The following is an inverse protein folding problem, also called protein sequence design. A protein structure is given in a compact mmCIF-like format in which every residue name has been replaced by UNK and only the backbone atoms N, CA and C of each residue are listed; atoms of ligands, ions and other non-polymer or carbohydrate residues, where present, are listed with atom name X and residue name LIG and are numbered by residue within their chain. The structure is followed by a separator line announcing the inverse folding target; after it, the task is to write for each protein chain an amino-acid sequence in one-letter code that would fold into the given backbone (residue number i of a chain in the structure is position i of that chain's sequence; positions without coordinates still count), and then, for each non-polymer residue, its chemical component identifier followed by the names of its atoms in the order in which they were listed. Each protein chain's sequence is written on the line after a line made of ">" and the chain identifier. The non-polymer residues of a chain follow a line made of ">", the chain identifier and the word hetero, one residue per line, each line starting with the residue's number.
data_IF_880027566341
#
_entry.id   IF_880027566341
#
_cell.length_a   1.000
_cell.length_b   1.000
_cell.length_c   1.000
_cell.angle_alpha   90.00
_cell.angle_beta   90.00
_cell.angle_gamma   90.00
#
_symmetry.space_group_name_H-M   'P 1'
#
loop_
_entity.id
_entity.type
_entity.pdbx_description
1 polymer ?
#
# COMPACT_ATOMS: atom_id res chain seq x y z
N UNK A 1 28.92 57.05 13.28
CA UNK A 1 29.85 57.72 13.91
C UNK A 1 31.08 56.22 14.15
N UNK A 2 31.67 55.74 13.34
CA UNK A 2 32.82 54.67 13.88
C UNK A 2 33.53 55.40 14.72
N UNK A 3 33.39 54.75 15.96
CA UNK A 3 34.62 54.83 17.63
C UNK A 3 35.73 55.12 17.08
N UNK A 4 36.62 54.31 15.89
CA UNK A 4 37.54 53.40 15.93
C UNK A 4 38.19 53.62 14.64
N UNK A 5 37.71 55.20 13.41
CA UNK A 5 38.40 55.43 12.08
C UNK A 5 40.06 56.01 12.29
N UNK A 6 41.14 55.68 11.83
CA UNK A 6 40.56 54.58 10.28
C UNK A 6 40.89 52.62 11.03
N UNK A 7 41.47 52.44 12.39
CA UNK A 7 41.02 51.53 12.74
C UNK A 7 41.47 51.42 14.09
N UNK A 8 41.41 49.93 14.85
CA UNK A 8 42.02 50.66 16.41
C UNK A 8 43.34 50.46 16.45
N UNK A 9 44.19 50.85 16.95
CA UNK A 9 45.84 50.68 17.17
C UNK A 9 46.39 49.18 18.08
N UNK A 10 45.42 48.96 19.29
CA UNK A 10 45.71 47.47 19.64
C UNK A 10 44.30 47.41 20.13
N UNK A 11 43.95 45.81 19.94
CA UNK A 11 43.50 45.12 20.66
C UNK A 11 43.18 44.28 21.98
N UNK A 12 42.82 45.38 23.48
CA UNK A 12 43.06 44.52 24.66
C UNK A 12 42.10 43.43 25.08
N UNK A 13 43.21 42.38 25.14
CA UNK A 13 42.04 41.13 25.40
C UNK A 13 41.97 40.61 26.64
N UNK A 14 41.53 40.87 27.59
CA UNK A 14 41.70 41.19 29.27
C UNK A 14 41.17 39.46 29.78
N UNK A 15 42.12 39.02 30.35
CA UNK A 15 41.87 38.25 30.93
C UNK A 15 42.23 38.14 32.88
N UNK A 16 41.30 37.34 33.58
CA UNK A 16 41.67 37.15 34.90
C UNK A 16 42.93 36.19 35.27
N UNK A 17 44.20 36.09 36.01
CA UNK A 17 45.03 35.38 36.63
C UNK A 17 43.99 34.55 37.08
N UNK A 18 44.46 33.29 37.13
CA UNK A 18 43.22 31.62 37.64
C UNK A 18 42.01 31.27 36.40
N UNK A 19 41.75 31.66 35.70
CA UNK A 19 40.67 32.04 34.91
C UNK A 19 41.04 32.26 33.13
N UNK A 20 41.41 30.84 32.92
CA UNK A 20 41.50 30.77 31.35
C UNK A 20 40.13 29.70 30.81
N UNK A 21 39.05 29.76 30.38
CA UNK A 21 37.70 29.15 30.18
C UNK A 21 37.55 28.87 28.45
N UNK A 22 36.34 28.21 27.82
CA UNK A 22 36.29 28.14 26.39
C UNK A 22 35.67 29.37 25.77
N UNK A 23 35.38 30.26 26.94
CA UNK A 23 34.48 31.75 26.84
C UNK A 23 35.66 32.64 26.01
N UNK A 24 36.77 32.37 26.41
CA UNK A 24 38.09 33.03 26.25
C UNK A 24 38.72 32.48 24.72
N UNK A 25 38.77 30.95 25.04
CA UNK A 25 39.08 30.65 23.51
C UNK A 25 38.21 30.80 22.47
N UNK A 26 37.22 30.75 22.79
CA UNK A 26 35.66 31.23 21.46
C UNK A 26 36.28 32.98 20.92
N UNK A 27 36.58 33.56 22.20
CA UNK A 27 36.64 35.09 22.06
C UNK A 27 37.69 35.45 20.93
N UNK A 28 39.06 34.35 20.58
CA UNK A 28 39.81 34.79 20.22
C UNK A 28 39.56 34.05 19.00
N UNK A 29 38.77 33.25 18.41
CA UNK A 29 38.49 32.81 17.13
C UNK A 29 37.24 33.76 16.68
N UNK A 30 36.62 34.33 17.58
CA UNK A 30 35.70 35.55 16.97
C UNK A 30 36.43 36.65 16.79
N UNK A 31 37.72 37.03 17.06
CA UNK A 31 38.63 38.08 17.21
C UNK A 31 39.17 37.74 15.53
N UNK A 32 39.71 36.52 15.38
CA UNK A 32 40.41 36.38 14.38
C UNK A 32 39.37 35.86 13.16
N UNK A 33 38.11 35.43 13.26
CA UNK A 33 37.22 35.49 12.00
C UNK A 33 36.80 37.33 11.82
N UNK A 34 36.36 37.37 12.86
CA UNK A 34 35.58 39.13 12.44
C UNK A 34 36.84 40.06 11.98
N UNK A 35 38.06 40.24 12.54
CA UNK A 35 39.25 40.93 12.03
C UNK A 35 40.17 40.20 11.56
N UNK A 36 39.99 39.25 11.16
CA UNK A 36 40.74 38.45 10.02
C UNK A 36 42.19 38.15 10.71
N UNK A 37 42.59 37.40 9.81
CA UNK A 37 43.86 36.32 10.13
C UNK A 37 45.51 37.76 11.07
N UNK A 38 45.10 38.65 11.03
CA UNK A 38 46.17 39.63 11.48
C UNK A 38 45.90 40.31 12.31
N UNK A 39 44.42 40.25 13.32
CA UNK A 39 44.94 40.64 14.07
C UNK A 39 45.01 40.56 15.10
N UNK A 40 45.93 39.44 15.40
CA UNK A 40 46.84 38.88 16.62
C UNK A 40 47.94 40.22 16.42
N UNK A 41 48.37 40.49 15.25
CA UNK A 41 49.85 41.33 14.67
C UNK A 41 49.21 42.68 16.19
N UNK A 42 48.02 43.10 16.05
CA UNK A 42 47.47 44.05 17.00
C UNK A 42 46.92 43.88 18.14
N UNK A 43 47.01 42.60 18.89
CA UNK A 43 46.54 42.48 20.08
C UNK A 43 47.23 42.24 20.97
N UNK A 44 47.08 43.19 22.42
CA UNK A 44 48.14 42.53 23.69
C UNK A 44 47.22 41.69 24.92
N UNK A 45 47.48 40.99 25.36
CA UNK A 45 46.79 40.15 26.13
C UNK A 45 47.21 40.97 27.73
N UNK A 46 45.93 41.25 28.06
CA UNK A 46 46.07 41.94 29.17
C UNK A 46 45.42 40.93 30.85
N UNK A 47 46.98 40.33 31.27
CA UNK A 47 46.13 39.66 32.25
C UNK A 47 45.68 40.54 34.03
N UNK A 48 44.86 40.87 34.55
CA UNK A 48 43.96 41.32 35.37
C UNK A 48 44.69 40.59 36.37
N UNK A 49 44.56 41.04 37.79
CA UNK A 49 44.65 40.22 39.29
C UNK A 49 45.79 40.16 39.57
N UNK A 50 47.14 40.92 39.09
CA UNK A 50 48.71 40.48 39.82
C UNK A 50 48.57 40.81 41.16
N UNK A 51 47.32 40.94 41.67
CA UNK A 51 47.81 40.65 43.33
C UNK A 51 47.62 39.59 43.88
N UNK A 52 47.45 38.89 43.04
CA UNK A 52 47.28 37.01 43.35
C UNK A 52 48.73 36.54 43.06
N UNK A 53 49.24 37.17 42.25
CA UNK A 53 50.35 36.64 41.81
C UNK A 53 51.21 36.93 43.05
N UNK A 54 51.19 38.33 43.19
CA UNK A 54 51.85 38.73 44.94
C UNK A 54 51.56 38.16 46.04
N UNK A 55 50.61 37.73 46.06
CA UNK A 55 50.47 37.22 46.97
C UNK A 55 50.71 35.63 47.36
N UNK A 56 50.52 34.86 46.12
CA UNK A 56 51.31 33.63 46.30
C UNK A 56 52.63 33.54 45.47
N UNK A 57 53.46 34.59 46.16
CA UNK A 57 55.19 34.63 45.58
C UNK A 57 55.37 34.29 44.25
N UNK A 58 54.82 34.57 43.31
CA UNK A 58 54.69 33.80 42.16
C UNK A 58 54.86 34.67 40.67
N UNK A 59 56.14 34.18 39.88
CA UNK A 59 55.96 35.38 38.61
C UNK A 59 55.41 35.12 37.75
N UNK A 60 54.68 36.19 36.90
CA UNK A 60 53.92 36.11 35.65
C UNK A 60 54.53 34.78 34.42
N UNK A 61 56.32 35.04 34.46
CA UNK A 61 56.32 33.54 33.58
C UNK A 61 56.38 32.60 34.18
N UNK A 62 56.23 32.11 35.65
CA UNK A 62 56.24 31.01 36.41
C UNK A 62 54.57 30.85 35.92
N UNK A 63 53.86 31.52 36.78
CA UNK A 63 52.07 31.22 35.93
C UNK A 63 52.04 30.64 34.45
N UNK A 64 52.20 31.50 33.78
CA UNK A 64 52.43 30.96 32.09
C UNK A 64 52.99 29.54 32.06
N UNK A 65 54.20 28.91 32.58
CA UNK A 65 54.94 28.15 32.70
C UNK A 65 54.04 26.84 33.24
N UNK A 66 54.09 26.93 34.52
CA UNK A 66 53.19 25.86 35.52
C UNK A 66 51.81 26.02 35.60
N UNK A 67 51.20 27.16 35.61
CA UNK A 67 50.15 26.84 35.90
C UNK A 67 48.80 26.78 34.32
N UNK A 68 49.21 27.54 33.00
CA UNK A 68 48.58 27.68 32.02
C UNK A 68 48.46 26.47 31.32
N UNK A 69 47.48 25.90 30.34
CA UNK A 69 47.55 25.07 29.97
C UNK A 69 48.63 25.20 28.01
N UNK A 70 48.57 24.09 27.01
CA UNK A 70 49.12 24.46 25.63
C UNK A 70 48.05 25.98 25.78
N UNK A 71 47.06 25.89 25.06
CA UNK A 71 46.48 26.65 24.65
C UNK A 71 46.54 27.67 25.17
N UNK A 72 46.95 28.37 26.31
CA UNK A 72 47.12 29.81 26.76
C UNK A 72 48.31 30.06 26.42
N UNK A 73 49.19 29.00 26.26
CA UNK A 73 50.52 29.56 25.61
C UNK A 73 50.56 29.74 24.47
N UNK A 74 50.03 29.11 23.59
CA UNK A 74 50.13 29.30 21.78
C UNK A 74 49.48 30.27 21.70
N UNK A 75 48.06 31.15 22.87
CA UNK A 75 47.76 32.40 22.51
C UNK A 75 48.92 33.63 22.80
N UNK A 76 49.61 33.25 23.50
CA UNK A 76 50.46 34.34 24.08
C UNK A 76 51.23 34.41 22.61
N UNK A 77 51.84 33.22 22.30
CA UNK A 77 52.82 33.43 21.02
C UNK A 77 52.18 33.60 19.59
N UNK A 78 50.56 33.14 19.33
CA UNK A 78 50.20 33.77 18.12
C UNK A 78 50.17 35.33 18.31
N UNK A 79 50.01 36.25 19.45
CA UNK A 79 49.97 37.27 20.12
C UNK A 79 51.82 37.88 19.69
N UNK A 80 52.77 37.16 19.37
CA UNK A 80 54.06 37.41 19.22
C UNK A 80 54.61 37.81 20.53
N UNK A 81 54.27 37.40 21.75
CA UNK A 81 54.81 37.29 23.17
C UNK A 81 54.00 38.59 23.75
N UNK A 82 53.45 39.02 23.63
CA UNK A 82 52.67 40.14 23.84
C UNK A 82 51.44 40.06 25.16
N UNK A 83 52.16 40.18 26.38
CA UNK A 83 51.64 39.99 27.52
C UNK A 83 51.80 41.62 28.51
N UNK A 84 50.88 41.71 29.06
CA UNK A 84 50.98 42.61 30.39
C UNK A 84 50.17 42.71 31.79
N UNK A 85 50.42 42.59 32.82
CA UNK A 85 50.08 42.17 34.37
C UNK A 85 49.85 43.59 34.58
N UNK A 86 48.28 43.31 35.10
CA UNK A 86 47.70 44.59 35.86
C UNK A 86 47.06 44.22 36.94
N UNK A 87 47.52 45.33 37.78
CA UNK A 87 46.58 45.35 39.35
C UNK A 87 45.69 46.19 39.42
N UNK A 88 44.60 46.09 39.17
CA UNK A 88 43.37 47.31 39.03
C UNK A 88 43.11 47.45 40.77
N UNK A 89 43.75 46.34 41.60
CA UNK A 89 43.59 47.00 42.88
C UNK A 89 44.47 48.29 43.53
N UNK A 90 45.44 48.17 42.44
CA UNK A 90 46.48 49.03 42.77
C UNK A 90 46.29 50.20 42.69
N UNK A 91 45.30 51.39 42.97
CA UNK A 91 44.79 52.41 42.02
C UNK A 91 45.63 53.85 41.73
N UNK A 92 46.87 54.11 42.36
CA UNK A 92 47.44 55.08 42.58
C UNK A 92 48.88 54.34 42.03
N UNK A 93 49.38 53.21 41.70
CA UNK A 93 50.02 52.60 40.75
C UNK A 93 50.31 52.97 39.27
N UNK A 94 50.21 54.75 38.43
CA UNK A 94 50.40 54.91 37.46
C UNK A 94 51.48 54.20 36.38
N UNK A 95 52.12 53.22 36.89
CA UNK A 95 53.74 52.77 36.40
C UNK A 95 53.24 51.96 35.74
N UNK A 96 52.34 51.07 35.78
CA UNK A 96 51.79 50.24 35.29
C UNK A 96 50.43 50.49 34.08
N UNK A 97 50.15 51.59 33.79
CA UNK A 97 49.72 52.31 32.65
C UNK A 97 50.71 52.89 31.94
N UNK A 98 51.72 53.38 32.19
CA UNK A 98 52.83 53.86 31.88
C UNK A 98 53.60 52.60 30.57
N UNK A 99 53.77 51.38 31.48
CA UNK A 99 54.32 50.48 31.09
C UNK A 99 53.71 49.72 29.99
N UNK A 100 52.19 49.88 29.80
CA UNK A 100 51.09 49.45 29.29
C UNK A 100 51.37 50.23 27.72
N UNK A 101 51.36 51.53 28.21
CA UNK A 101 51.22 52.51 26.89
C UNK A 101 52.11 52.26 25.97
N UNK A 102 54.14 52.16 26.66
CA UNK A 102 55.06 51.72 26.35
C UNK A 102 54.77 50.64 25.45
N UNK A 103 54.45 49.19 25.86
CA UNK A 103 54.33 48.17 25.32
C UNK A 103 53.43 48.43 23.91
N UNK A 104 51.87 49.09 23.87
CA UNK A 104 51.86 49.58 23.05
C UNK A 104 52.04 50.22 22.24
N UNK A 105 53.07 51.36 21.90
CA UNK A 105 53.58 52.14 21.41
C UNK A 105 54.85 51.26 20.77
N UNK A 106 55.16 50.39 21.34
CA UNK A 106 56.49 49.84 20.67
C UNK A 106 55.76 48.69 19.91
N UNK A 107 54.70 48.17 19.66
CA UNK A 107 53.78 47.18 19.06
C UNK A 107 53.34 47.97 17.75
N UNK A 108 52.88 49.00 17.62
CA UNK A 108 52.21 50.09 17.04
C UNK A 108 53.67 50.16 15.65
N UNK A 109 54.82 50.76 16.65
CA UNK A 109 56.12 51.02 15.79
C UNK A 109 56.53 49.47 14.83
N UNK A 110 56.37 48.43 15.17
CA UNK A 110 56.56 47.28 14.93
C UNK A 110 55.86 46.85 13.53
N UNK A 111 54.71 47.11 13.76
CA UNK A 111 53.44 47.37 13.05
C UNK A 111 53.70 48.91 11.78
N UNK A 112 54.70 49.04 11.41
CA UNK A 112 55.30 49.83 10.74
C UNK A 112 54.09 51.21 10.89
N UNK A 113 54.02 51.63 12.12
CA UNK A 113 52.86 52.85 12.72
C UNK A 113 51.16 53.15 12.37
N UNK A 114 51.30 51.74 11.58
CA UNK A 114 49.59 51.53 10.91
C UNK A 114 48.55 51.19 12.12
N UNK A 115 47.73 51.50 12.19
CA UNK A 115 46.36 50.72 12.74
C UNK A 115 45.78 49.53 11.82
N UNK A 116 45.07 48.92 12.57
CA UNK A 116 44.31 47.77 11.99
C UNK A 116 43.31 48.55 10.86
N UNK A 117 43.48 47.76 10.04
CA UNK A 117 42.89 48.81 8.73
C UNK A 117 41.35 48.12 7.82
N UNK A 118 40.77 49.02 7.32
CA UNK A 118 39.48 48.59 6.74
C UNK A 118 39.30 47.44 5.03
N UNK A 119 40.47 47.71 4.82
CA UNK A 119 40.94 46.32 3.85
C UNK A 119 40.95 45.05 4.98
N UNK A 120 41.90 44.81 5.66
CA UNK A 120 42.05 43.61 6.17
C UNK A 120 40.53 43.12 6.58
N UNK A 121 39.73 43.90 6.91
CA UNK A 121 38.22 43.30 7.73
C UNK A 121 37.58 43.00 6.26
N UNK A 122 37.66 43.57 5.16
CA UNK A 122 36.97 43.54 3.56
C UNK A 122 37.39 41.67 3.72
N UNK A 123 38.73 41.58 3.65
CA UNK A 123 39.47 40.70 3.56
C UNK A 123 38.82 39.09 4.23
N UNK A 124 38.54 39.53 5.25
CA UNK A 124 38.12 38.64 6.27
C UNK A 124 36.44 38.41 5.78
N UNK A 125 35.82 39.45 5.51
CA UNK A 125 34.36 39.54 4.97
C UNK A 125 33.57 38.90 4.59
N UNK A 126 35.25 39.14 2.84
CA UNK A 126 35.15 38.09 1.49
C UNK A 126 35.44 36.71 1.80
N UNK A 127 36.70 36.10 2.91
CA UNK A 127 36.74 35.00 2.93
C UNK A 127 35.38 34.43 3.92
N UNK A 128 34.65 34.62 4.74
CA UNK A 128 33.55 34.37 4.73
C UNK A 128 32.51 34.27 4.01
N UNK A 129 31.90 34.80 3.16
CA UNK A 129 31.25 35.02 2.13
C UNK A 129 31.46 33.54 1.09
N UNK A 130 32.87 33.31 0.64
CA UNK A 130 33.28 32.64 -0.13
C UNK A 130 32.92 31.47 0.66
N UNK A 131 33.62 30.96 1.57
CA UNK A 131 32.71 29.55 2.42
C UNK A 131 31.52 29.22 2.94
N UNK A 132 30.56 30.71 3.34
CA UNK A 132 29.21 30.81 3.38
C UNK A 132 28.67 29.99 1.73
N UNK A 133 29.17 30.41 0.59
CA UNK A 133 28.37 30.35 -1.08
C UNK A 133 28.91 28.38 -1.39
N UNK A 134 30.20 28.11 -0.54
CA UNK A 134 30.78 26.88 -0.65
C UNK A 134 29.57 25.76 -0.08
N UNK A 135 29.73 26.38 1.16
CA UNK A 135 28.39 25.33 2.27
C UNK A 135 27.28 25.20 1.65
N UNK A 136 26.87 26.70 0.56
CA UNK A 136 25.36 26.56 0.23
C UNK A 136 25.19 25.66 -1.12
N UNK A 137 26.12 25.78 -1.77
CA UNK A 137 26.63 25.46 -3.14
C UNK A 137 26.58 23.65 -2.58
N UNK A 138 27.13 22.68 -1.44
CA UNK A 138 26.74 21.49 -1.48
C UNK A 138 25.75 21.10 -0.40
N UNK A 139 25.36 22.35 0.02
CA UNK A 139 23.52 21.73 0.63
C UNK A 139 23.14 21.74 -0.39
N UNK A 140 22.88 22.43 -1.35
CA UNK A 140 22.03 22.42 -2.75
C UNK A 140 22.57 21.19 -3.28
N UNK A 141 23.53 20.68 -3.69
CA UNK A 141 23.99 19.47 -4.20
C UNK A 141 23.33 18.44 -3.42
N UNK A 142 23.45 18.44 -2.09
CA UNK A 142 22.80 17.12 -0.97
C UNK A 142 21.81 16.99 -1.23
N UNK A 143 20.23 17.96 -1.17
CA UNK A 143 19.55 17.63 -1.01
C UNK A 143 18.71 17.87 -2.58
N UNK A 144 19.55 18.37 -3.68
CA UNK A 144 19.19 17.61 -5.08
C UNK A 144 19.09 16.25 -4.89
N UNK A 145 20.21 15.47 -4.72
CA UNK A 145 20.39 14.32 -4.21
C UNK A 145 19.58 13.35 -3.79
N UNK A 146 19.14 14.04 -2.95
CA UNK A 146 18.10 13.32 -1.90
C UNK A 146 17.07 13.45 -2.41
N UNK A 147 16.22 14.83 -2.87
CA UNK A 147 14.81 14.62 -3.46
C UNK A 147 14.99 13.47 -4.99
N UNK A 148 16.08 13.30 -5.59
CA UNK A 148 16.06 12.58 -6.76
C UNK A 148 15.84 10.96 -6.38
N UNK A 149 16.73 10.91 -4.99
CA UNK A 149 16.52 9.48 -4.53
C UNK A 149 15.40 9.13 -4.32
N UNK A 150 14.52 10.05 -3.50
CA UNK A 150 13.37 10.04 -2.75
C UNK A 150 12.31 9.58 -3.98
N UNK A 151 12.39 10.51 -5.51
CA UNK A 151 11.36 10.59 -6.60
C UNK A 151 11.73 8.81 -6.74
N UNK A 152 12.03 8.56 -7.59
CA UNK A 152 13.47 7.37 -7.63
C UNK A 152 12.39 6.04 -6.88
N UNK A 153 12.49 6.43 -5.71
CA UNK A 153 11.86 5.11 -4.85
C UNK A 153 10.58 5.51 -4.88
N UNK A 154 9.64 6.28 -5.14
CA UNK A 154 8.85 6.48 -5.27
C UNK A 154 7.99 5.70 -6.28
N UNK A 155 8.46 6.13 -7.78
CA UNK A 155 8.75 5.65 -8.61
C UNK A 155 8.50 4.46 -8.92
N UNK A 156 9.49 3.86 -8.24
CA UNK A 156 10.05 2.13 -8.35
C UNK A 156 8.72 1.41 -7.15
N UNK A 157 7.96 2.04 -6.37
CA UNK A 157 7.23 1.67 -5.48
C UNK A 157 5.58 1.61 -6.38
N UNK A 158 5.32 2.50 -6.95
CA UNK A 158 4.22 2.76 -8.04
C UNK A 158 4.09 1.82 -8.68
N UNK A 159 5.58 1.71 -9.81
CA UNK A 159 5.65 0.31 -10.61
C UNK A 159 5.28 -0.99 -10.09
N UNK A 160 5.83 -1.15 -8.94
CA UNK A 160 5.55 -1.84 -8.47
C UNK A 160 4.39 -2.48 -7.92
N UNK A 161 3.48 -1.60 -7.36
CA UNK A 161 1.97 -2.02 -6.96
C UNK A 161 1.27 -1.77 -8.22
N UNK A 162 1.55 -1.43 -9.28
CA UNK A 162 1.28 -1.38 -10.58
C UNK A 162 1.10 -2.79 -11.03
N UNK A 163 2.40 -3.71 -10.88
CA UNK A 163 2.57 -4.86 -11.51
C UNK A 163 1.75 -5.91 -10.71
N UNK A 164 1.43 -5.90 -9.29
CA UNK A 164 0.52 -6.14 -8.16
C UNK A 164 -0.64 -6.43 -8.83
N UNK A 165 -1.18 -5.44 -8.46
CA UNK A 165 -2.13 -4.97 -9.16
C UNK A 165 -2.70 -5.56 -10.44
N UNK A 166 -1.67 -5.97 -11.61
CA UNK A 166 -1.82 -6.42 -12.73
C UNK A 166 -1.98 -8.05 -13.03
N UNK A 167 -0.90 -8.44 -11.79
CA UNK A 167 -1.24 -10.11 -11.95
C UNK A 167 -2.33 -10.21 -10.90
N UNK A 168 -2.59 -9.46 -9.99
CA UNK A 168 -4.05 -10.00 -9.51
C UNK A 168 -5.22 -10.14 -10.21
N UNK A 169 -5.54 -8.94 -11.50
CA UNK A 169 -6.49 -9.47 -12.81
C UNK A 169 -6.29 -10.46 -13.07
N UNK A 170 -5.31 -10.65 -13.36
CA UNK A 170 -4.65 -11.79 -14.72
C UNK A 170 -4.92 -13.00 -14.03
N UNK A 171 -5.15 -13.09 -12.79
CA UNK A 171 -5.44 -14.49 -11.94
C UNK A 171 -7.19 -14.33 -11.51
N UNK A 172 -7.35 -13.22 -11.50
CA UNK A 172 -8.70 -13.18 -11.41
C UNK A 172 -9.97 -13.57 -12.74
N UNK A 173 -9.17 -13.35 -13.66
CA UNK A 173 -9.71 -13.55 -15.35
C UNK A 173 -9.27 -15.47 -15.55
N UNK A 174 -8.31 -15.79 -15.22
CA UNK A 174 -7.90 -16.89 -15.13
C UNK A 174 -9.33 -17.65 -14.71
N UNK A 175 -9.30 -17.37 -13.14
CA UNK A 175 -10.07 -18.38 -12.35
C UNK A 175 -11.09 -17.90 -12.97
N UNK A 176 -11.97 -17.10 -13.06
CA UNK A 176 -13.44 -16.24 -13.89
C UNK A 176 -13.61 -17.46 -15.60
N UNK A 177 -12.50 -17.54 -15.99
CA UNK A 177 -12.46 -18.18 -17.30
C UNK A 177 -12.95 -20.27 -16.96
N UNK A 178 -11.62 -20.81 -16.08
CA UNK A 178 -12.24 -21.66 -15.68
C UNK A 178 -13.61 -22.06 -14.49
N UNK A 179 -14.04 -20.85 -14.06
CA UNK A 179 -15.56 -21.21 -14.15
C UNK A 179 -16.28 -21.28 -14.59
N UNK A 180 -16.18 -20.51 -15.89
CA UNK A 180 -16.85 -20.41 -16.88
C UNK A 180 -17.28 -21.59 -17.91
N UNK A 181 -15.93 -21.78 -17.93
CA UNK A 181 -15.61 -23.47 -18.68
C UNK A 181 -16.42 -24.60 -17.77
N UNK A 182 -15.96 -24.88 -16.63
CA UNK A 182 -16.82 -25.65 -15.83
C UNK A 182 -18.33 -25.91 -15.91
N UNK A 183 -18.99 -24.54 -15.65
CA UNK A 183 -20.48 -24.24 -15.74
C UNK A 183 -20.80 -24.54 -17.15
N UNK A 184 -20.04 -24.01 -18.17
CA UNK A 184 -20.32 -24.88 -19.79
C UNK A 184 -20.30 -25.72 -19.78
N UNK A 185 -20.10 -26.90 -19.43
CA UNK A 185 -19.44 -28.33 -19.47
C UNK A 185 -21.00 -28.66 -18.47
N UNK A 186 -21.48 -27.96 -17.41
CA UNK A 186 -22.56 -28.60 -16.34
C UNK A 186 -23.68 -28.02 -17.24
N UNK A 187 -23.72 -27.54 -17.90
CA UNK A 187 -25.10 -26.56 -18.63
C UNK A 187 -25.18 -27.93 -19.85
N UNK A 188 -23.75 -27.78 -20.77
CA UNK A 188 -24.03 -28.48 -21.98
C UNK A 188 -24.12 -30.27 -21.08
N UNK A 189 -24.13 -30.43 -20.12
CA UNK A 189 -23.99 -32.33 -19.86
C UNK A 189 -26.12 -32.23 -19.35
N UNK A 190 -26.21 -31.17 -18.93
CA UNK A 190 -27.90 -31.34 -18.39
C UNK A 190 -28.73 -30.90 -19.80
N UNK A 191 -28.29 -30.14 -20.51
CA UNK A 191 -29.01 -30.46 -22.31
C UNK A 191 -28.88 -31.88 -22.44
N UNK A 192 -27.63 -32.26 -22.49
CA UNK A 192 -27.89 -34.02 -23.26
C UNK A 192 -28.64 -34.92 -22.50
N UNK A 193 -29.03 -34.68 -21.23
CA UNK A 193 -30.11 -35.36 -20.50
C UNK A 193 -30.85 -35.06 -20.67
N UNK A 194 -31.81 -33.49 -20.43
CA UNK A 194 -32.82 -33.15 -21.16
C UNK A 194 -33.40 -34.12 -22.44
N UNK A 195 -32.32 -33.92 -23.19
CA UNK A 195 -32.71 -34.42 -24.40
C UNK A 195 -32.73 -36.37 -24.87
N UNK A 196 -32.19 -36.74 -23.84
CA UNK A 196 -32.30 -38.20 -23.97
C UNK A 196 -33.32 -38.50 -23.09
N UNK A 197 -33.74 -37.90 -22.07
CA UNK A 197 -35.31 -37.75 -21.11
C UNK A 197 -36.59 -37.83 -21.72
N UNK A 198 -36.24 -36.56 -23.14
CA UNK A 198 -37.55 -36.19 -24.03
C UNK A 198 -37.69 -37.59 -25.42
N UNK A 199 -36.69 -37.73 -25.68
CA UNK A 199 -36.35 -39.00 -26.60
C UNK A 199 -37.23 -40.13 -26.00
N UNK A 200 -36.62 -40.51 -24.73
CA UNK A 200 -37.32 -41.57 -24.10
C UNK A 200 -39.07 -41.41 -23.89
N UNK A 201 -38.89 -40.00 -23.73
CA UNK A 201 -40.50 -40.14 -23.38
C UNK A 201 -41.60 -39.85 -24.58
N UNK A 202 -40.59 -39.26 -25.72
CA UNK A 202 -41.16 -39.49 -26.78
C UNK A 202 -41.75 -40.87 -27.13
N UNK A 203 -40.35 -41.64 -27.67
CA UNK A 203 -40.75 -43.02 -27.63
C UNK A 203 -41.73 -44.13 -26.74
N UNK A 204 -41.82 -44.02 -25.57
CA UNK A 204 -42.91 -44.10 -24.62
C UNK A 204 -44.59 -43.91 -25.21
N UNK A 205 -44.43 -42.47 -25.54
CA UNK A 205 -45.60 -42.08 -25.82
C UNK A 205 -46.15 -42.53 -27.10
N UNK A 206 -45.20 -42.99 -28.13
CA UNK A 206 -45.38 -43.89 -29.47
C UNK A 206 -45.56 -45.21 -29.12
N UNK A 207 -44.77 -46.11 -28.22
CA UNK A 207 -45.77 -47.16 -27.62
C UNK A 207 -46.90 -47.64 -27.28
N UNK A 208 -46.97 -46.51 -26.22
CA UNK A 208 -48.29 -47.03 -25.61
C UNK A 208 -49.29 -46.66 -26.95
N UNK A 209 -49.52 -45.17 -27.62
CA UNK A 209 -50.23 -45.15 -28.70
C UNK A 209 -50.64 -46.56 -29.41
N UNK A 210 -49.43 -46.69 -29.92
CA UNK A 210 -49.60 -48.27 -30.57
C UNK A 210 -50.12 -49.26 -30.04
N UNK A 211 -49.60 -49.59 -28.79
CA UNK A 211 -50.42 -50.23 -27.78
C UNK A 211 -52.16 -50.19 -27.41
N UNK A 212 -52.51 -49.09 -27.07
CA UNK A 212 -53.84 -48.35 -27.07
C UNK A 212 -54.36 -48.75 -28.25
N UNK A 213 -54.12 -48.42 -29.97
CA UNK A 213 -54.97 -49.07 -31.07
C UNK A 213 -54.20 -50.35 -31.62
N UNK A 214 -53.65 -51.13 -31.39
CA UNK A 214 -53.64 -52.36 -31.10
C UNK A 214 -54.88 -53.25 -30.68
N UNK A 215 -54.86 -52.88 -28.78
CA UNK A 215 -55.81 -53.41 -27.92
C UNK A 215 -57.57 -52.64 -28.96
N UNK A 216 -57.63 -51.55 -29.38
CA UNK A 216 -58.80 -51.06 -29.74
C UNK A 216 -59.12 -51.58 -31.30
N UNK A 217 -57.58 -52.13 -31.60
CA UNK A 217 -58.32 -52.92 -32.80
C UNK A 217 -58.58 -54.71 -32.65
N UNK A 218 -58.27 -55.30 -31.59
CA UNK A 218 -58.34 -56.56 -31.31
C UNK A 218 -60.04 -56.38 -30.36
N UNK A 219 -60.45 -55.47 -29.69
CA UNK A 219 -61.85 -55.34 -29.32
C UNK A 219 -62.56 -55.11 -30.47
N UNK A 220 -62.11 -54.31 -31.37
CA UNK A 220 -63.21 -54.22 -32.09
C UNK A 220 -63.62 -55.46 -32.77
N UNK A 221 -62.33 -56.36 -33.39
CA UNK A 221 -62.92 -57.87 -34.11
C UNK A 221 -63.30 -58.54 -32.95
N UNK A 222 -63.06 -58.51 -31.62
CA UNK A 222 -63.60 -59.11 -30.36
C UNK A 222 -65.32 -59.36 -30.99
N UNK A 223 -65.78 -57.70 -30.71
CA UNK A 223 -66.92 -57.22 -30.71
C UNK A 223 -67.83 -57.86 -32.15
N UNK A 224 -66.88 -57.70 -33.45
CA UNK A 224 -67.52 -58.07 -34.35
C UNK A 224 -67.84 -59.45 -34.68
N UNK A 225 -66.69 -60.62 -33.62
CA UNK A 225 -66.80 -61.82 -33.43
C UNK A 225 -68.15 -62.60 -32.17
N UNK A 226 -68.43 -61.98 -31.62
CA UNK A 226 -69.57 -61.65 -30.74
C UNK A 226 -70.68 -61.23 -31.78
N UNK A 227 -70.86 -60.49 -32.38
CA UNK A 227 -72.04 -59.81 -33.26
C UNK A 227 -72.38 -60.92 -34.27
N UNK A 228 -71.22 -62.03 -34.93
CA UNK A 228 -71.67 -62.53 -35.77
C UNK A 228 -71.81 -64.08 -35.19
N UNK A 229 -71.39 -64.39 -33.76
CA UNK A 229 -71.95 -65.24 -32.85
C UNK A 229 -73.38 -65.31 -32.09
N UNK A 230 -73.90 -64.18 -31.90
CA UNK A 230 -75.39 -63.63 -31.61
C UNK A 230 -76.14 -63.85 -33.14
N UNK A 231 -75.90 -62.93 -33.68
CA UNK A 231 -76.41 -63.08 -35.32
C UNK A 231 -76.50 -64.78 -35.82
N UNK A 232 -75.78 -66.12 -35.19
CA UNK A 232 -76.18 -66.89 -35.84
C UNK A 232 -76.80 -67.56 -34.68
N UNK A 233 -76.41 -67.49 -33.14
CA UNK A 233 -77.83 -68.13 -32.36
C UNK A 233 -78.78 -67.66 -32.66
N UNK A 234 -79.02 -66.11 -33.20
CA UNK A 234 -80.36 -66.15 -33.15
C UNK A 234 -81.17 -66.58 -34.58
N UNK A 235 -80.47 -66.87 -35.58
CA UNK A 235 -80.69 -67.67 -36.43
C UNK A 235 -81.20 -68.97 -36.07
N UNK A 236 -80.15 -69.65 -35.43
CA UNK A 236 -80.23 -70.78 -34.61
C UNK A 236 -81.72 -70.71 -34.19
N UNK A 237 -82.15 -70.50 -32.81
CA UNK A 237 -83.26 -69.87 -32.09
C UNK A 237 -84.34 -69.83 -32.84
N UNK A 238 -84.11 -68.83 -34.06
CA UNK A 238 -85.47 -69.16 -34.99
C UNK A 238 -86.02 -70.00 -35.27
N UNK A 239 -84.60 -71.04 -36.11
CA UNK A 239 -84.70 -72.14 -36.89
C UNK A 239 -85.62 -72.54 -35.52
N UNK A 240 -85.27 -73.21 -34.44
CA UNK A 240 -85.41 -74.14 -33.77
C UNK A 240 -87.05 -73.57 -33.24
N UNK A 241 -87.74 -72.38 -33.10
CA UNK A 241 -88.43 -71.55 -33.05
C UNK A 241 -89.81 -72.66 -34.25
N UNK A 242 -89.44 -72.20 -35.50
CA UNK A 242 -90.41 -72.18 -37.00
C UNK A 242 -90.38 -74.24 -36.66
N UNK A 243 -89.70 -74.83 -36.05
CA UNK A 243 -89.63 -76.12 -36.29
C UNK A 243 -90.55 -76.72 -34.81
N UNK A 244 -90.18 -76.00 -34.11
CA UNK A 244 -91.40 -76.73 -32.84
C UNK A 244 -92.79 -76.08 -33.04
N UNK A 245 -92.90 -74.94 -34.06
CA UNK A 245 -94.28 -74.31 -34.55
C UNK A 245 -94.66 -75.34 -35.49
N UNK A 246 -94.03 -75.76 -36.68
CA UNK A 246 -94.44 -76.70 -37.30
C UNK A 246 -94.93 -77.96 -36.41
N UNK A 247 -93.74 -78.67 -35.71
CA UNK A 247 -94.17 -80.02 -35.17
C UNK A 247 -95.54 -79.54 -34.31
N UNK A 248 -96.24 -78.47 -33.76
CA UNK A 248 -97.20 -77.97 -33.28
C UNK A 248 -98.33 -78.26 -33.63
N UNK A 249 -98.33 -77.38 -34.73
CA UNK A 249 -99.02 -78.31 -35.73
C UNK A 249 -99.56 -79.12 -36.30
N UNK A 250 -98.18 -79.85 -36.63
CA UNK A 250 -98.68 -81.08 -36.93
C UNK A 250 -99.24 -82.17 -35.69
N UNK A 251 -98.91 -82.04 -34.70
CA UNK A 251 -99.72 -82.65 -33.62
C UNK A 251 -101.09 -81.99 -33.22
N UNK A 252 -101.34 -80.76 -33.90
CA UNK A 252 -102.73 -80.19 -33.79
C UNK A 252 -103.49 -80.67 -35.00
N UNK A 253 -102.92 -80.99 -36.02
CA UNK A 253 -103.59 -81.93 -37.38
C UNK A 253 -103.57 -83.50 -37.22
N UNK A 254 -103.01 -83.99 -35.82
CA UNK A 254 -103.14 -85.55 -35.71
C UNK A 254 -104.37 -85.41 -34.76
N UNK A 255 -104.37 -84.54 -33.40
CA UNK A 255 -105.33 -84.51 -32.84
C UNK A 255 -106.88 -83.84 -33.49
N UNK A 256 -107.16 -83.47 -34.36
CA UNK A 256 -107.98 -82.80 -35.68
C UNK A 256 -108.42 -84.33 -36.18
N UNK A 257 -107.20 -84.82 -36.77
CA UNK A 257 -107.39 -86.40 -37.37
C UNK A 257 -107.94 -87.65 -36.64
N UNK A 258 -107.64 -87.44 -35.45
CA UNK A 258 -108.35 -88.42 -34.07
C UNK A 258 -109.57 -88.01 -34.04
N UNK A 259 -110.08 -86.70 -33.65
CA UNK A 259 -111.21 -86.48 -33.06
C UNK A 259 -112.35 -86.21 -34.37
N UNK A 260 -111.47 -86.34 -35.72
CA UNK A 260 -112.67 -86.70 -36.71
C UNK A 260 -112.89 -88.14 -36.81
N UNK A 261 -111.71 -89.12 -36.81
CA UNK A 261 -111.90 -90.62 -36.41
C UNK A 261 -113.10 -90.93 -35.88
N UNK A 262 -112.96 -90.06 -34.55
CA UNK A 262 -113.84 -90.56 -33.17
C UNK A 262 -115.37 -90.13 -33.74
N UNK A 263 -115.39 -89.12 -34.48
CA UNK A 263 -116.66 -88.51 -34.77
C UNK A 263 -117.21 -89.58 -36.15
N UNK A 264 -116.55 -89.90 -37.46
CA UNK A 264 -116.81 -90.83 -37.64
C UNK A 264 -117.15 -92.38 -37.46
N UNK A 265 -116.50 -92.78 -36.61
CA UNK A 265 -116.64 -94.23 -35.82
C UNK A 265 -117.86 -93.75 -35.35
N UNK A 266 -118.52 -92.84 -34.76
CA UNK A 266 -119.90 -92.87 -34.31
C UNK A 266 -120.72 -92.93 -35.03
N UNK A 267 -120.87 -92.21 -36.45
CA UNK A 267 -121.20 -92.40 -37.51
C UNK A 267 -121.77 -93.68 -38.12
N UNK A 268 -120.91 -94.91 -37.62
CA UNK A 268 -121.63 -95.90 -38.23
C UNK A 268 -121.91 -97.01 -37.41
N UNK A 269 -122.59 -96.68 -36.07
CA UNK A 269 -122.71 -97.13 -35.16
C UNK A 269 -125.06 -96.63 -34.68
N UNK A 270 -125.31 -96.25 -35.75
CA UNK A 270 -126.83 -95.47 -36.30
C UNK A 270 -127.25 -96.47 -37.48
N UNK A 271 -126.62 -97.91 -37.32
CA UNK A 271 -127.43 -98.66 -38.31
C UNK A 271 -128.24 -99.86 -37.60
#
# INVERSE_FOLDING_TARGET
>A
MRFSDPGPHVFLLVMSIGRFTQEEKETLKLIQEGFGTNSERFTIILLTGGDLLEYEDLSIEEYIDKKCDDSFKNLIHDCGGRYHVFNNRDRNNRKQVDELITKINTMVKTNGGSCYTNEMLQEAEAAIQKEMEKILKEKEEEMKREREELQRKHEEEMKRRLEEKKAEIEEERKMREKQLEEKEKSIEKEREERKKEREIREEENRRRKQEEETKKQEWKQKVEALEQKIKSETESKENIYKKLEERRDEKRARERGEKTNRMVGKTILRG
#
